data_IF_369701931575
#
_entry.id   IF_369701931575
#
_cell.length_a   1.000
_cell.length_b   1.000
_cell.length_c   1.000
_cell.angle_alpha   90.00
_cell.angle_beta   90.00
_cell.angle_gamma   90.00
#
_symmetry.space_group_name_H-M   'P 1'
#
loop_
_entity.id
_entity.type
_entity.pdbx_description
1 polymer ?
#
# COMPACT_ATOMS: atom_id res chain seq x y z
N UNK A 1 -30.36 -15.86 18.20
CA UNK A 1 -31.32 -14.91 16.83
C UNK A 1 -30.56 -14.64 15.86
N UNK A 2 -29.13 -14.80 15.84
CA UNK A 2 -27.76 -14.67 14.94
C UNK A 2 -27.73 -16.42 14.62
N UNK A 3 -28.27 -17.27 15.77
CA UNK A 3 -27.88 -18.81 14.63
C UNK A 3 -28.06 -18.91 13.49
N UNK A 4 -28.78 -18.52 12.59
CA UNK A 4 -29.08 -19.13 11.36
C UNK A 4 -28.12 -18.49 10.30
N UNK A 5 -26.95 -17.62 10.83
CA UNK A 5 -25.59 -17.05 10.25
C UNK A 5 -24.49 -18.05 10.21
N UNK A 6 -24.52 -19.27 11.16
CA UNK A 6 -23.89 -20.91 11.52
C UNK A 6 -24.53 -21.33 10.10
N UNK A 7 -25.84 -21.71 10.04
CA UNK A 7 -26.13 -22.84 9.04
C UNK A 7 -25.43 -22.52 7.82
N UNK A 8 -25.59 -23.98 7.12
CA UNK A 8 -25.32 -24.16 6.04
C UNK A 8 -26.06 -23.06 5.08
N UNK A 9 -25.54 -22.21 4.17
CA UNK A 9 -25.91 -21.54 3.13
C UNK A 9 -26.31 -22.72 1.74
N UNK A 10 -24.71 -23.30 1.71
CA UNK A 10 -24.75 -24.28 0.70
C UNK A 10 -23.67 -25.12 0.77
N UNK A 11 -23.48 -26.32 -0.05
CA UNK A 11 -22.20 -27.58 0.40
C UNK A 11 -21.57 -27.25 -0.95
N UNK A 12 -19.77 -27.27 -0.92
CA UNK A 12 -19.24 -27.25 -1.79
C UNK A 12 -18.16 -28.18 -1.40
N UNK A 13 -17.83 -29.42 -1.97
CA UNK A 13 -17.14 -30.98 -1.60
C UNK A 13 -17.77 -31.30 -0.80
N UNK A 14 -18.35 -31.59 -0.89
CA UNK A 14 -19.29 -32.17 1.16
C UNK A 14 -19.30 -31.32 2.38
N UNK A 15 -18.69 -30.04 2.10
CA UNK A 15 -18.19 -29.29 3.17
C UNK A 15 -19.33 -28.35 3.27
N UNK A 16 -20.37 -27.80 4.14
CA UNK A 16 -20.99 -27.03 4.75
C UNK A 16 -20.39 -25.46 4.73
N UNK A 17 -21.19 -24.62 3.69
CA UNK A 17 -20.61 -23.07 3.90
C UNK A 17 -21.29 -22.76 4.78
N UNK A 18 -21.19 -21.63 5.54
CA UNK A 18 -22.42 -21.19 6.60
C UNK A 18 -22.74 -19.77 6.09
N UNK A 19 -24.00 -18.98 6.03
CA UNK A 19 -23.88 -17.91 5.80
C UNK A 19 -22.77 -16.69 6.11
N UNK A 20 -22.56 -16.70 7.09
CA UNK A 20 -21.85 -15.95 8.12
C UNK A 20 -20.18 -15.69 6.62
N UNK A 21 -19.70 -16.64 6.43
CA UNK A 21 -18.31 -16.98 5.49
C UNK A 21 -18.76 -16.46 4.36
N UNK A 22 -20.25 -16.62 3.59
CA UNK A 22 -20.42 -16.12 2.22
C UNK A 22 -20.90 -15.11 2.19
N UNK A 23 -21.69 -13.83 2.84
CA UNK A 23 -21.59 -12.73 3.53
C UNK A 23 -20.34 -11.90 3.75
N UNK A 24 -19.53 -12.07 4.32
CA UNK A 24 -18.54 -11.96 4.86
C UNK A 24 -17.31 -12.00 3.62
N UNK A 25 -17.22 -12.72 3.05
CA UNK A 25 -16.37 -13.02 1.88
C UNK A 25 -17.27 -11.88 0.45
N UNK A 26 -18.23 -11.99 0.42
CA UNK A 26 -19.04 -10.71 -0.72
C UNK A 26 -18.29 -9.35 0.28
N UNK A 27 -18.86 -9.19 1.03
CA UNK A 27 -18.40 -8.14 1.89
C UNK A 27 -16.69 -7.84 1.49
N UNK A 28 -16.32 -8.57 2.17
CA UNK A 28 -14.50 -7.92 1.31
C UNK A 28 -14.21 -8.16 0.04
N UNK A 29 -15.11 -8.81 -0.60
CA UNK A 29 -14.54 -8.49 -2.32
C UNK A 29 -15.18 -7.51 -2.94
N UNK A 30 -16.23 -7.05 -2.27
CA UNK A 30 -16.09 -5.26 -2.49
C UNK A 30 -15.55 -4.48 -1.96
N UNK A 31 -15.28 -4.33 -1.09
CA UNK A 31 -13.95 -3.34 -0.26
C UNK A 31 -12.69 -3.44 -1.02
N UNK A 32 -12.46 -4.93 -1.81
CA UNK A 32 -11.25 -4.79 -2.48
C UNK A 32 -11.61 -4.39 -3.41
N UNK A 33 -12.88 -4.60 -4.09
CA UNK A 33 -13.18 -3.77 -5.51
C UNK A 33 -13.09 -2.08 -5.51
N UNK A 34 -13.77 -1.84 -4.17
CA UNK A 34 -13.82 -0.69 -3.95
C UNK A 34 -12.46 0.07 -3.73
N UNK A 35 -11.13 -0.83 -3.34
CA UNK A 35 -9.88 -0.50 -3.30
C UNK A 35 -9.59 -0.10 -4.43
N UNK A 36 -9.80 -0.36 -5.35
CA UNK A 36 -9.09 -1.04 -6.92
C UNK A 36 -9.73 0.37 -7.52
N UNK A 37 -10.94 0.77 -7.35
CA UNK A 37 -11.72 2.12 -7.48
C UNK A 37 -10.83 3.40 -7.08
N UNK A 38 -9.97 3.32 -5.99
CA UNK A 38 -9.69 4.55 -4.91
C UNK A 38 -10.78 5.50 -4.25
N UNK A 39 -11.75 4.28 -4.20
CA UNK A 39 -13.39 4.59 -3.60
C UNK A 39 -12.96 4.91 -1.97
N UNK A 40 -13.33 5.77 -1.06
CA UNK A 40 -13.53 6.03 0.05
C UNK A 40 -14.29 5.12 0.85
N UNK A 41 -15.39 4.97 0.21
CA UNK A 41 -16.31 3.74 0.70
C UNK A 41 -15.94 2.03 0.93
N UNK A 42 -14.61 2.14 0.54
CA UNK A 42 -14.06 0.96 0.63
C UNK A 42 -13.34 0.89 1.98
N UNK A 43 -13.13 1.49 2.80
CA UNK A 43 -13.37 1.66 4.79
C UNK A 43 -14.64 0.99 5.56
N UNK A 44 -15.73 1.69 5.38
CA UNK A 44 -16.53 1.79 5.93
C UNK A 44 -17.59 0.32 5.72
N UNK A 45 -17.32 0.00 4.32
CA UNK A 45 -17.43 -1.50 3.74
C UNK A 45 -16.65 -2.81 4.48
N UNK A 46 -15.41 -2.46 4.73
CA UNK A 46 -14.89 -3.33 5.57
C UNK A 46 -15.11 -3.19 6.96
N UNK A 47 -15.33 -2.05 7.72
CA UNK A 47 -16.06 -1.95 9.26
C UNK A 47 -17.15 -2.78 9.47
N UNK A 48 -18.21 -2.32 8.33
CA UNK A 48 -19.31 -3.10 8.26
C UNK A 48 -19.24 -4.74 8.37
N UNK A 49 -18.63 -5.10 7.57
CA UNK A 49 -18.35 -6.45 7.16
C UNK A 49 -17.40 -6.85 8.04
N UNK A 50 -16.42 -6.44 9.03
CA UNK A 50 -16.08 -6.95 10.18
C UNK A 50 -16.96 -7.11 11.49
N UNK A 51 -17.90 -6.35 11.83
CA UNK A 51 -18.71 -6.67 12.75
C UNK A 51 -19.66 -7.47 12.46
N UNK A 52 -19.87 -7.95 11.19
CA UNK A 52 -20.83 -9.47 10.43
C UNK A 52 -19.90 -10.07 11.62
N UNK A 53 -18.49 -9.92 10.91
CA UNK A 53 -17.60 -11.10 11.41
C UNK A 53 -17.41 -11.21 12.75
N UNK A 54 -17.57 -10.28 13.78
CA UNK A 54 -17.37 -10.43 14.95
C UNK A 54 -18.89 -10.98 15.74
N UNK A 55 -20.00 -10.91 15.01
CA UNK A 55 -21.06 -11.37 15.65
C UNK A 55 -21.06 -12.55 15.31
N UNK A 56 -20.51 -13.20 14.00
CA UNK A 56 -20.69 -14.75 13.60
C UNK A 56 -19.56 -15.34 14.41
N UNK A 57 -18.27 -14.43 14.73
CA UNK A 57 -16.81 -15.25 15.41
C UNK A 57 -17.70 -15.63 16.37
N UNK A 58 -18.52 -14.78 17.31
CA UNK A 58 -18.96 -14.56 18.70
C UNK A 58 -19.35 -15.86 18.90
N UNK A 59 -20.78 -15.84 18.02
CA UNK A 59 -21.54 -16.97 18.10
C UNK A 59 -21.23 -18.37 17.82
N UNK A 60 -20.02 -18.48 17.05
CA UNK A 60 -19.10 -19.75 16.87
C UNK A 60 -18.38 -20.31 18.35
N UNK A 61 -17.84 -19.03 19.17
CA UNK A 61 -17.26 -19.82 20.29
C UNK A 61 -15.71 -18.88 19.86
N UNK A 62 -15.42 -18.57 18.50
CA UNK A 62 -14.48 -18.59 18.00
C UNK A 62 -13.83 -16.96 17.98
N UNK A 63 -13.27 -16.53 19.75
CA UNK A 63 -12.83 -15.82 20.50
C UNK A 63 -11.22 -14.78 19.73
N UNK A 64 -10.58 -16.07 19.04
CA UNK A 64 -9.44 -14.98 18.17
C UNK A 64 -9.85 -14.54 16.80
N UNK A 65 -10.73 -15.04 16.56
CA UNK A 65 -11.21 -14.85 14.75
C UNK A 65 -12.39 -13.46 15.07
N UNK A 66 -12.82 -13.30 16.37
CA UNK A 66 -13.49 -11.85 16.54
C UNK A 66 -12.45 -11.06 17.12
N UNK A 67 -11.63 -11.72 17.89
CA UNK A 67 -10.27 -10.68 18.47
C UNK A 67 -9.73 -9.78 16.54
N UNK A 68 -9.32 -10.58 15.93
CA UNK A 68 -8.93 -10.12 14.73
C UNK A 68 -9.64 -9.24 14.26
N UNK A 69 -10.49 -9.25 13.88
CA UNK A 69 -11.62 -8.36 13.25
C UNK A 69 -11.84 -6.77 14.05
N UNK A 70 -11.98 -7.39 15.59
CA UNK A 70 -11.55 -6.00 15.91
C UNK A 70 -10.24 -4.68 15.10
N UNK A 71 -9.02 -6.18 15.32
CA UNK A 71 -7.58 -5.41 14.66
C UNK A 71 -7.84 -4.75 13.22
N UNK A 72 -9.06 -5.23 12.88
CA UNK A 72 -8.90 -5.02 11.05
C UNK A 72 -10.33 -3.87 11.05
N UNK A 73 -11.17 -3.41 12.02
CA UNK A 73 -11.37 -2.27 12.83
C UNK A 73 -10.96 -1.07 12.70
N UNK A 74 -10.34 -1.06 13.44
CA UNK A 74 -9.09 0.25 13.91
C UNK A 74 -8.26 0.30 12.89
N UNK A 75 -7.79 -0.64 12.32
CA UNK A 75 -7.16 -0.44 11.05
C UNK A 75 -7.89 0.22 9.66
N UNK A 76 -9.07 -0.43 9.56
CA UNK A 76 -10.02 0.27 8.78
C UNK A 76 -10.40 1.84 9.25
N UNK A 77 -10.97 2.09 10.63
CA UNK A 77 -10.99 3.59 10.57
C UNK A 77 -9.61 4.32 10.83
N UNK A 78 -8.71 3.99 10.90
CA UNK A 78 -7.03 4.66 10.23
C UNK A 78 -7.27 5.19 9.43
N UNK A 79 -7.70 4.01 8.56
CA UNK A 79 -7.47 3.80 6.64
C UNK A 79 -8.48 4.93 6.61
N UNK A 80 -9.66 5.43 7.23
CA UNK A 80 -10.74 6.09 6.37
C UNK A 80 -10.22 7.59 7.17
N UNK A 81 -9.80 7.80 8.36
CA UNK A 81 -9.78 8.97 9.55
C UNK A 81 -8.49 9.62 7.75
N UNK A 82 -7.69 8.79 7.50
CA UNK A 82 -6.34 9.57 6.54
C UNK A 82 -6.83 9.99 5.44
N UNK A 83 -7.88 8.88 4.55
CA UNK A 83 -8.22 9.17 3.23
C UNK A 83 -8.93 10.17 3.46
N UNK A 84 -10.28 10.16 4.16
CA UNK A 84 -10.78 11.33 4.07
C UNK A 84 -10.68 12.89 4.78
N UNK A 85 -9.04 13.07 5.34
CA UNK A 85 -8.31 14.34 5.52
C UNK A 85 -7.64 14.41 4.33
N UNK A 86 -7.29 13.34 3.27
CA UNK A 86 -6.25 14.01 2.20
C UNK A 86 -7.26 14.05 1.07
N UNK A 87 -8.52 13.84 0.81
CA UNK A 87 -9.38 13.97 -0.17
C UNK A 87 -9.83 15.56 0.53
N UNK A 88 -9.95 16.04 1.57
CA UNK A 88 -10.07 17.31 2.25
C UNK A 88 -9.20 18.43 1.47
N UNK A 89 -7.90 18.02 1.40
CA UNK A 89 -6.69 19.31 0.95
C UNK A 89 -6.56 19.16 -0.53
N UNK A 90 -6.74 17.75 -1.15
CA UNK A 90 -6.31 17.43 -2.45
C UNK A 90 -7.04 17.17 -3.68
N UNK A 91 -8.68 17.06 -2.89
CA UNK A 91 -9.59 16.56 -4.00
C UNK A 91 -9.75 14.85 -4.14
N UNK A 92 -8.62 14.27 -4.37
CA UNK A 92 -8.34 13.13 -4.28
C UNK A 92 -7.35 12.33 -3.67
N UNK A 93 -7.71 11.10 -3.43
CA UNK A 93 -6.84 9.84 -2.83
C UNK A 93 -5.20 9.79 -3.97
N UNK A 94 -4.19 10.33 -3.34
CA UNK A 94 -2.81 10.45 -3.59
C UNK A 94 -2.26 9.29 -3.54
N UNK A 95 -1.74 8.16 -4.34
CA UNK A 95 -1.12 6.86 -4.11
C UNK A 95 0.09 7.12 -4.91
N UNK A 96 1.12 6.91 -4.24
CA UNK A 96 2.36 7.11 -4.08
C UNK A 96 3.75 5.68 -4.02
N UNK A 97 4.50 5.51 -3.93
CA UNK A 97 5.52 4.50 -4.29
C UNK A 97 5.87 5.03 -2.37
N UNK A 98 6.55 4.00 -1.71
CA UNK A 98 7.08 4.01 -0.40
C UNK A 98 8.42 4.66 -1.02
N UNK A 99 8.83 5.45 0.00
CA UNK A 99 10.19 5.96 0.14
C UNK A 99 11.21 4.35 0.89
N UNK A 100 12.41 4.31 0.28
CA UNK A 100 13.30 3.25 0.83
C UNK A 100 13.57 2.91 2.72
N UNK A 101 13.01 4.41 3.27
CA UNK A 101 12.86 4.01 5.00
C UNK A 101 11.32 4.18 4.94
N UNK A 102 10.24 3.95 4.46
CA UNK A 102 8.96 3.17 4.83
C UNK A 102 8.89 1.77 4.32
N UNK A 103 9.72 1.03 2.89
CA UNK A 103 9.82 -0.25 2.85
C UNK A 103 10.58 -1.00 4.10
N UNK A 104 12.09 -0.67 4.37
CA UNK A 104 12.42 -0.85 5.81
C UNK A 104 11.25 -1.27 6.54
N UNK A 105 10.72 0.09 6.88
CA UNK A 105 10.15 0.73 8.10
C UNK A 105 8.79 -1.02 7.76
N UNK A 106 8.01 -1.49 6.68
CA UNK A 106 6.84 -2.14 6.21
C UNK A 106 7.89 -3.67 6.33
N UNK A 107 9.12 -3.80 5.74
CA UNK A 107 9.54 -5.28 6.05
C UNK A 107 10.08 -5.56 7.34
N UNK A 108 10.46 -4.99 8.10
CA UNK A 108 10.66 -4.85 9.78
C UNK A 108 9.78 -4.64 10.44
N UNK A 109 8.51 -4.19 9.80
CA UNK A 109 7.40 -4.47 11.38
C UNK A 109 6.83 -5.91 10.69
N UNK A 110 6.50 -6.36 8.93
CA UNK A 110 6.04 -7.76 9.28
C UNK A 110 6.71 -8.60 9.35
N UNK A 111 8.61 -8.56 9.73
CA UNK A 111 9.16 -9.75 10.30
C UNK A 111 9.09 -9.77 11.91
N UNK A 112 9.22 -8.30 12.49
CA UNK A 112 9.57 -8.61 14.11
C UNK A 112 8.10 -8.89 14.50
N UNK A 113 6.86 -8.26 13.48
CA UNK A 113 5.65 -8.63 14.15
C UNK A 113 5.06 -9.86 14.45
N UNK A 114 5.59 -10.52 13.04
CA UNK A 114 5.41 -12.02 12.75
C UNK A 114 6.16 -12.99 13.61
N UNK A 115 7.20 -12.89 14.06
CA UNK A 115 7.82 -13.45 15.08
C UNK A 115 7.51 -13.11 16.69
N UNK A 116 7.14 -11.87 16.81
CA UNK A 116 6.30 -11.80 18.23
C UNK A 116 5.24 -12.39 18.07
N UNK A 117 4.53 -12.38 17.23
CA UNK A 117 3.00 -13.07 16.88
C UNK A 117 2.63 -14.66 17.04
N UNK A 118 3.93 -14.92 15.98
CA UNK A 118 4.01 -16.41 15.82
C UNK A 118 4.31 -17.05 17.69
N UNK A 119 5.23 -16.64 18.33
CA UNK A 119 5.50 -16.69 19.60
C UNK A 119 4.34 -16.42 20.78
N UNK A 120 3.67 -15.36 20.19
CA UNK A 120 2.34 -15.40 21.53
C UNK A 120 1.76 -16.46 21.27
N UNK A 121 1.09 -17.01 19.78
CA UNK A 121 0.37 -17.74 19.40
C UNK A 121 0.78 -19.17 20.32
N UNK A 122 2.50 -19.62 19.85
CA UNK A 122 2.76 -20.95 20.50
C UNK A 122 2.63 -20.72 22.18
N UNK A 123 2.96 -19.89 23.01
CA UNK A 123 2.70 -19.77 24.17
C UNK A 123 1.40 -19.96 24.45
N UNK A 124 0.66 -19.47 23.36
CA UNK A 124 -1.00 -19.76 24.27
C UNK A 124 -1.67 -20.74 23.62
N UNK A 125 -0.72 -21.47 22.36
CA UNK A 125 -1.05 -22.73 21.85
C UNK A 125 -2.59 -22.83 21.15
N UNK A 126 -2.86 -21.48 20.68
CA UNK A 126 -4.25 -21.31 20.11
C UNK A 126 -3.91 -21.38 18.65
N UNK A 127 -3.10 -21.36 17.89
CA UNK A 127 -3.28 -22.30 16.87
C UNK A 127 -2.18 -23.29 16.14
N UNK A 128 -2.60 -23.91 15.10
CA UNK A 128 -2.18 -25.59 14.84
C UNK A 128 -0.45 -24.78 14.35
N UNK A 129 -0.54 -23.75 13.54
CA UNK A 129 0.10 -23.48 12.82
C UNK A 129 0.58 -21.86 12.66
N UNK A 130 1.59 -21.55 14.12
CA UNK A 130 1.24 -20.83 14.49
C UNK A 130 2.14 -19.49 13.53
N UNK A 131 3.31 -19.77 12.92
CA UNK A 131 3.72 -19.08 12.03
C UNK A 131 3.20 -18.87 10.75
N UNK A 132 2.79 -19.54 10.18
CA UNK A 132 2.00 -18.84 8.83
C UNK A 132 0.64 -17.97 8.99
N UNK A 133 0.13 -18.35 10.48
CA UNK A 133 -1.28 -17.46 10.75
C UNK A 133 -0.80 -16.30 11.18
N UNK A 134 0.44 -16.42 12.12
CA UNK A 134 0.93 -14.62 12.11
C UNK A 134 1.46 -13.87 11.26
N UNK A 135 2.23 -14.81 10.28
CA UNK A 135 2.17 -13.92 8.87
C UNK A 135 1.48 -13.38 8.28
N UNK A 136 0.05 -14.21 8.08
CA UNK A 136 -1.19 -13.54 7.22
C UNK A 136 -1.72 -12.71 8.31
N UNK A 137 -1.93 -12.86 9.89
CA UNK A 137 -2.22 -11.57 10.42
C UNK A 137 -1.72 -10.64 10.57
N UNK A 138 -0.30 -10.36 10.37
CA UNK A 138 0.41 -9.23 10.72
C UNK A 138 0.84 -8.55 9.14
N UNK A 139 0.95 -9.63 8.01
CA UNK A 139 1.17 -9.18 6.88
C UNK A 139 -0.35 -8.53 6.21
N UNK A 140 -1.80 -8.73 6.86
CA UNK A 140 -2.62 -8.17 6.66
C UNK A 140 -2.62 -6.41 7.23
N UNK A 141 -2.21 -6.29 8.45
CA UNK A 141 -1.94 -5.05 8.98
C UNK A 141 -1.20 -4.14 8.21
N UNK A 142 0.38 -4.70 7.82
CA UNK A 142 0.99 -3.91 7.20
C UNK A 142 0.47 -3.88 5.82
N UNK A 143 0.04 -4.27 5.05
CA UNK A 143 -0.85 -3.82 3.88
C UNK A 143 -2.06 -3.02 4.35
N UNK A 144 -2.86 -3.13 5.31
CA UNK A 144 -4.23 -2.23 5.49
C UNK A 144 -3.34 -0.50 6.32
N UNK A 145 -1.82 -0.85 6.65
CA UNK A 145 -1.22 0.54 6.95
C UNK A 145 -0.85 0.70 5.85
N UNK A 146 -0.12 0.11 4.76
CA UNK A 146 0.30 0.49 3.82
C UNK A 146 -0.83 1.37 2.88
N UNK A 147 -1.57 0.86 2.89
CA UNK A 147 -2.92 1.15 1.86
C UNK A 147 -3.84 2.30 2.84
N UNK A 148 -3.86 2.52 4.05
CA UNK A 148 -3.96 3.40 4.72
C UNK A 148 -3.04 5.10 4.08
N UNK A 149 -2.38 4.80 4.31
CA UNK A 149 -0.98 5.48 4.06
C UNK A 149 -0.88 6.00 2.45
N UNK A 150 -1.32 5.10 1.42
CA UNK A 150 -1.64 5.33 0.03
C UNK A 150 -0.27 5.16 -0.65
N UNK A 151 0.29 4.01 -0.11
CA UNK A 151 1.42 3.39 -0.39
C UNK A 151 1.15 2.16 -1.52
N UNK A 152 1.44 2.46 -2.69
CA UNK A 152 1.48 1.37 -3.50
C UNK A 152 2.05 -0.17 -3.51
N UNK A 153 2.94 0.03 -2.97
CA UNK A 153 3.50 -1.36 -1.58
C UNK A 153 2.56 -2.05 -0.97
N UNK A 154 1.05 -1.37 -0.60
CA UNK A 154 0.30 -2.19 -0.23
C UNK A 154 -0.43 -3.31 -1.06
N UNK A 155 0.01 -3.34 -2.41
CA UNK A 155 -0.99 -4.45 -3.71
C UNK A 155 0.24 -5.27 -3.10
N UNK A 156 1.49 -5.21 -2.96
CA UNK A 156 2.59 -6.25 -2.87
C UNK A 156 2.60 -6.98 -1.57
N UNK A 157 1.92 -5.91 -0.22
CA UNK A 157 1.94 -6.69 0.53
C UNK A 157 0.54 -7.77 0.85
N UNK A 158 -0.22 -7.52 0.21
CA UNK A 158 -1.87 -8.32 -0.02
C UNK A 158 -1.10 -9.93 -0.82
N UNK A 159 -0.55 -9.21 -1.82
CA UNK A 159 -0.18 -10.35 -2.81
C UNK A 159 1.21 -11.56 -1.70
N UNK A 160 2.01 -10.95 -1.06
CA UNK A 160 2.64 -11.22 0.07
C UNK A 160 1.93 -12.57 0.55
N UNK A 161 0.91 -11.93 1.37
CA UNK A 161 0.00 -12.75 2.18
C UNK A 161 -0.74 -14.10 1.80
N UNK A 162 -1.20 -13.43 0.39
CA UNK A 162 -2.19 -14.83 -0.09
C UNK A 162 -1.53 -15.28 -0.91
N UNK A 163 -0.05 -15.26 -1.23
CA UNK A 163 1.21 -16.34 -1.44
C UNK A 163 0.88 -17.46 -0.17
N UNK A 164 0.71 -17.23 1.03
CA UNK A 164 0.67 -18.39 2.06
C UNK A 164 -0.18 -18.47 2.62
N UNK A 165 -1.38 -17.77 2.08
CA UNK A 165 -2.67 -17.92 2.83
C UNK A 165 -3.40 -19.37 1.87
N UNK A 166 -3.66 -18.99 0.57
CA UNK A 166 -3.55 -19.92 -0.67
C UNK A 166 -3.42 -20.97 -0.60
N UNK A 167 -2.41 -21.34 -0.69
CA UNK A 167 -1.46 -22.85 -0.63
C UNK A 167 -2.16 -23.33 1.40
N UNK A 168 -2.22 -22.74 1.96
CA UNK A 168 -2.46 -22.96 3.73
C UNK A 168 -3.95 -23.46 3.62
N UNK A 169 -4.88 -22.59 2.54
CA UNK A 169 -5.97 -22.97 2.95
C UNK A 169 -6.69 -24.11 1.40
N UNK A 170 -5.03 -24.71 0.93
CA UNK A 170 -5.91 -25.73 0.30
C UNK A 170 -5.64 -27.02 0.64
N UNK A 171 -4.34 -26.44 1.71
CA UNK A 171 -3.79 -27.41 2.22
C UNK A 171 -4.51 -28.41 3.32
N UNK A 172 -5.40 -27.34 4.06
CA UNK A 172 -6.33 -27.83 4.99
C UNK A 172 -7.61 -28.15 4.37
N UNK A 173 -7.90 -28.93 3.05
CA UNK A 173 -8.86 -28.76 2.30
C UNK A 173 -10.46 -27.75 2.70
N UNK A 174 -9.65 -26.35 3.01
CA UNK A 174 -10.47 -25.47 2.83
C UNK A 174 -10.50 -25.03 1.61
N UNK A 175 -11.78 -25.72 0.83
CA UNK A 175 -11.76 -25.17 -0.89
C UNK A 175 -12.40 -24.27 -1.51
N UNK A 176 -13.36 -24.00 -0.13
CA UNK A 176 -13.78 -22.31 -0.57
C UNK A 176 -13.56 -21.28 0.37
N UNK A 177 -12.50 -21.08 1.05
CA UNK A 177 -11.61 -20.36 1.41
C UNK A 177 -10.76 -20.06 0.83
N UNK A 178 -9.69 -21.10 -0.34
CA UNK A 178 -9.03 -21.23 -0.97
C UNK A 178 -9.35 -20.80 -2.33
N UNK A 179 -10.47 -20.58 -2.73
CA UNK A 179 -11.02 -20.21 -3.78
C UNK A 179 -10.70 -18.67 -3.90
N UNK A 180 -11.48 -18.36 -2.64
CA UNK A 180 -11.65 -16.79 -2.17
C UNK A 180 -10.59 -15.83 -2.48
N UNK A 181 -9.69 -16.78 -1.39
CA UNK A 181 -8.00 -15.61 -0.92
C UNK A 181 -7.31 -16.22 -2.82
N UNK A 182 -7.85 -16.98 -3.76
CA UNK A 182 -7.33 -17.41 -4.86
C UNK A 182 -7.97 -15.89 -5.65
N UNK A 183 -9.29 -15.12 -5.84
CA UNK A 183 -10.01 -14.40 -5.93
C UNK A 183 -9.29 -13.54 -5.31
N UNK A 184 -9.02 -12.74 -4.43
CA UNK A 184 -8.00 -11.51 -3.70
C UNK A 184 -6.91 -11.73 -4.61
N UNK A 185 -5.93 -12.67 -4.49
CA UNK A 185 -4.79 -12.39 -5.07
C UNK A 185 -4.85 -12.47 -6.67
N UNK A 186 -5.30 -12.24 -7.37
CA UNK A 186 -6.26 -11.86 -8.90
C UNK A 186 -6.63 -10.91 -8.93
N UNK A 187 -7.05 -9.97 -7.82
CA UNK A 187 -7.37 -8.72 -7.54
C UNK A 187 -6.37 -7.81 -7.26
N UNK A 188 -5.75 -8.24 -5.95
CA UNK A 188 -4.35 -8.02 -5.94
C UNK A 188 -3.32 -7.81 -7.29
N UNK A 189 -3.07 -8.47 -7.81
CA UNK A 189 -2.20 -8.54 -9.09
C UNK A 189 -3.01 -7.63 -10.37
N UNK A 190 -4.15 -7.47 -10.45
CA UNK A 190 -5.39 -6.36 -11.28
C UNK A 190 -5.07 -5.09 -10.28
N UNK A 191 -4.86 -4.78 -9.46
CA UNK A 191 -4.40 -3.54 -9.01
C UNK A 191 -3.09 -3.19 -9.25
N UNK A 192 -2.22 -3.80 -9.09
CA UNK A 192 -0.35 -3.91 -9.67
C UNK A 192 -0.75 -2.93 -11.00
N UNK A 193 -1.42 -4.31 -12.02
CA UNK A 193 -1.35 -3.84 -13.57
C UNK A 193 -2.18 -2.90 -14.08
N UNK A 194 -3.33 -2.35 -13.07
CA UNK A 194 -4.01 -1.30 -13.45
C UNK A 194 -3.25 0.17 -13.24
N UNK A 195 -2.33 0.05 -11.70
CA UNK A 195 -1.28 1.24 -11.39
C UNK A 195 -0.47 1.12 -12.76
N UNK A 196 0.14 0.62 -13.06
CA UNK A 196 0.94 0.60 -14.17
C UNK A 196 0.58 0.79 -15.61
N UNK A 197 -0.63 0.61 -15.95
CA UNK A 197 -1.03 0.80 -17.10
C UNK A 197 -1.19 2.38 -16.81
N UNK A 198 -1.77 3.06 -15.93
CA UNK A 198 -1.81 4.58 -15.65
C UNK A 198 -0.49 5.50 -15.31
N UNK A 199 0.42 5.07 -14.91
CA UNK A 199 1.55 5.55 -14.93
C UNK A 199 2.53 5.48 -15.94
N UNK A 200 1.84 4.66 -17.03
CA UNK A 200 2.94 4.81 -18.19
C UNK A 200 1.84 6.08 -19.12
N UNK A 201 0.71 5.75 -19.35
CA UNK A 201 -0.11 7.13 -19.85
C UNK A 201 0.34 8.57 -19.48
N UNK A 202 0.53 8.76 -18.32
CA UNK A 202 0.90 10.38 -17.91
C UNK A 202 2.69 10.61 -18.18
N UNK A 203 3.40 9.23 -18.32
CA UNK A 203 4.66 9.78 -19.23
C UNK A 203 4.63 10.18 -20.56
N UNK A 204 3.64 9.77 -21.27
CA UNK A 204 3.28 9.87 -22.76
C UNK A 204 2.60 11.13 -23.51
N UNK A 205 2.23 11.39 -22.06
CA UNK A 205 1.45 12.67 -22.37
C UNK A 205 1.50 14.20 -21.87
N UNK A 206 3.19 13.75 -21.75
CA UNK A 206 4.28 14.98 -20.76
C UNK A 206 5.59 14.93 -21.58
N UNK A 207 5.45 14.00 -22.57
CA UNK A 207 6.80 13.75 -22.98
C UNK A 207 7.13 15.57 -23.94
N UNK A 208 7.72 16.01 -23.67
CA UNK A 208 7.77 17.29 -24.60
C UNK A 208 7.66 17.19 -26.12
N UNK A 209 6.46 17.75 -26.55
CA UNK A 209 6.20 17.93 -28.23
C UNK A 209 7.33 18.07 -29.02
N UNK A 210 8.33 18.90 -28.28
CA UNK A 210 9.48 20.25 -28.80
C UNK A 210 10.46 18.69 -29.44
N UNK A 211 10.57 17.53 -28.98
CA UNK A 211 11.19 16.32 -29.47
C UNK A 211 10.76 15.93 -30.61
N UNK A 212 9.59 15.82 -31.38
CA UNK A 212 9.55 15.28 -32.71
C UNK A 212 9.92 16.28 -33.23
N UNK A 213 9.25 17.37 -33.04
CA UNK A 213 9.55 18.61 -34.27
C UNK A 213 10.95 18.92 -34.72
N UNK A 214 12.00 18.52 -33.45
CA UNK A 214 13.43 19.12 -33.90
C UNK A 214 14.21 18.09 -34.98
N UNK A 215 13.46 16.57 -35.28
CA UNK A 215 13.74 15.71 -36.23
C UNK A 215 13.17 15.94 -37.66
N UNK A 216 12.40 16.79 -37.68
CA UNK A 216 11.79 17.12 -39.04
C UNK A 216 12.04 18.13 -39.41
N UNK A 217 13.42 18.89 -38.96
CA UNK A 217 13.88 20.14 -39.57
C UNK A 217 14.72 20.17 -40.79
N UNK A 218 14.21 20.29 -41.97
CA UNK A 218 15.57 19.97 -43.25
C UNK A 218 16.22 20.86 -43.15
N UNK A 219 18.14 20.44 -42.59
CA UNK A 219 19.11 21.00 -43.29
C UNK A 219 19.58 22.94 -42.82
N UNK A 220 19.65 22.87 -41.47
CA UNK A 220 20.40 23.95 -41.32
C UNK A 220 21.87 23.98 -41.52
N UNK A 221 22.33 23.71 -43.05
CA UNK A 221 23.71 23.80 -42.86
C UNK A 221 24.02 24.21 -44.10
N UNK A 222 23.95 25.24 -44.46
CA UNK A 222 24.83 26.84 -44.84
C UNK A 222 24.86 28.24 -44.16
N UNK A 223 26.09 28.78 -44.33
CA UNK A 223 26.06 30.17 -44.22
C UNK A 223 26.20 30.90 -42.78
N UNK A 224 27.54 31.02 -42.70
CA UNK A 224 28.12 31.79 -41.60
C UNK A 224 29.94 31.53 -41.51
N UNK A 225 29.77 32.11 -42.56
CA UNK A 225 32.00 31.90 -42.58
C UNK A 225 31.67 33.71 -43.74
N UNK A 226 31.85 34.48 -43.08
CA UNK A 226 33.02 35.63 -43.60
C UNK A 226 33.04 37.19 -42.38
N UNK A 227 33.70 36.63 -41.27
CA UNK A 227 34.57 37.65 -40.31
C UNK A 227 35.73 37.64 -40.58
N UNK A 228 36.60 38.03 -40.98
CA UNK A 228 37.85 37.73 -41.01
C UNK A 228 38.08 39.36 -40.14
N UNK A 229 39.36 39.95 -39.42
CA UNK A 229 39.79 40.76 -39.11
C UNK A 229 39.63 41.41 -37.61
N UNK A 230 40.50 42.05 -36.27
CA UNK A 230 41.18 42.22 -36.69
C UNK A 230 41.84 42.51 -35.01
N UNK A 231 43.56 42.38 -34.85
CA UNK A 231 44.67 42.01 -33.86
C UNK A 231 44.44 42.46 -32.37
N UNK A 232 44.69 42.48 -31.57
CA UNK A 232 46.01 43.19 -30.78
C UNK A 232 45.57 42.80 -28.84
N UNK A 233 47.05 42.36 -28.55
CA UNK A 233 47.08 41.68 -27.73
C UNK A 233 47.53 42.51 -26.37
N UNK A 234 46.90 42.90 -25.07
CA UNK A 234 46.67 42.96 -23.96
C UNK A 234 47.02 41.95 -22.35
N UNK A 235 48.20 42.32 -22.09
CA UNK A 235 49.00 41.25 -20.93
C UNK A 235 48.98 42.46 -19.57
N UNK A 236 47.95 41.79 -18.87
CA UNK A 236 47.90 42.88 -17.50
C UNK A 236 47.35 41.82 -16.35
N UNK A 237 47.88 41.09 -15.63
CA UNK A 237 48.02 41.27 -14.30
C UNK A 237 47.00 40.37 -13.23
N UNK A 238 47.62 39.39 -12.33
CA UNK A 238 47.18 38.79 -11.58
C UNK A 238 46.27 39.71 -10.50
N UNK A 239 45.34 39.03 -10.30
CA UNK A 239 44.69 39.06 -8.76
C UNK A 239 43.90 37.80 -8.46
N UNK A 240 44.57 37.34 -7.48
CA UNK A 240 44.12 36.50 -6.36
C UNK A 240 42.98 36.78 -5.14
N UNK A 241 42.45 36.30 -5.64
CA UNK A 241 40.87 36.22 -4.11
C UNK A 241 40.76 35.11 -3.40
N UNK A 242 41.28 34.77 -2.46
CA UNK A 242 41.00 34.39 -1.50
C UNK A 242 39.60 33.61 -1.11
N UNK A 243 38.68 32.66 -0.83
CA UNK A 243 37.59 31.80 -0.37
C UNK A 243 38.30 32.45 1.17
N UNK A 244 37.03 32.60 2.17
CA UNK A 244 36.23 31.60 3.04
C UNK A 244 35.07 31.53 4.03
N UNK A 245 34.89 30.98 3.62
CA UNK A 245 33.73 30.49 5.01
C UNK A 245 32.42 30.94 5.36
N UNK A 246 31.11 30.68 4.94
CA UNK A 246 29.83 29.81 5.96
C UNK A 246 30.09 29.34 6.84
N UNK A 247 30.25 29.68 8.15
CA UNK A 247 30.21 28.93 9.08
C UNK A 247 30.04 29.96 10.29
N UNK A 248 28.84 30.54 10.21
CA UNK A 248 27.84 31.33 11.45
C UNK A 248 26.67 31.77 11.04
N UNK A 249 25.93 30.57 10.87
CA UNK A 249 24.75 30.63 11.27
C UNK A 249 23.66 29.94 12.11
N UNK A 250 24.82 29.46 13.16
CA UNK A 250 24.18 28.43 14.04
C UNK A 250 24.53 29.01 15.53
N UNK A 251 24.72 30.59 15.77
CA UNK A 251 24.57 30.87 17.38
C UNK A 251 23.61 32.34 17.70
N UNK A 252 22.57 32.52 16.65
CA UNK A 252 22.12 33.77 16.91
C UNK A 252 20.38 33.47 17.31
N UNK A 253 19.77 31.90 17.64
CA UNK A 253 18.81 31.59 18.41
C UNK A 253 18.25 31.17 19.60
N UNK A 254 19.44 31.59 20.48
CA UNK A 254 19.28 31.07 21.75
C UNK A 254 19.22 32.14 22.97
N UNK A 255 19.25 33.66 22.65
CA UNK A 255 19.66 34.71 23.39
C UNK A 255 17.95 35.11 23.69
N UNK A 256 16.67 34.81 23.25
CA UNK A 256 15.38 35.66 23.18
C UNK A 256 14.53 34.92 24.25
N UNK A 257 15.01 34.31 25.01
CA UNK A 257 14.20 33.63 26.28
C UNK A 257 14.11 33.75 27.90
N UNK A 258 15.24 35.15 28.29
CA UNK A 258 15.20 35.51 29.26
C UNK A 258 14.94 36.98 29.43
N UNK A 259 13.77 37.68 29.62
CA UNK A 259 13.65 38.85 30.20
C UNK A 259 11.82 38.83 30.33
#
# INVERSE_FOLDING_TARGET
MIEWLNDAAFTIADKPVPWSDLLGNIAALATVWLALRRNLWSWPVQIVGSVLLIAASMSAHLGGNAMRQVVIILAASYGWWRWSRGRRSTGEVQIRFATNVERIALVTLMAVGTVGFALLLQATKTSWAPWPDAYIFVGSLVAMLAQARGLFEFWLAWIAVDLVGVPLAVAHGLVFSGLVYGVFFVMCVAGVVDWWKRSRRYRNDHEPHDRRDLHDRPGDTEHDRDHVEEAAPVTATAQTVRTPQAADVAVRHLEGARA
#
